data_IF_197015747970
#
_entry.id   IF_197015747970
#
_cell.length_a   1.000
_cell.length_b   1.000
_cell.length_c   1.000
_cell.angle_alpha   90.00
_cell.angle_beta   90.00
_cell.angle_gamma   90.00
#
_symmetry.space_group_name_H-M   'P 1'
#
loop_
_entity.id
_entity.type
_entity.pdbx_description
1 polymer ?
#
# COMPACT_ATOMS: atom_id res chain seq x y z
N UNK A 1 27.58 17.94 -5.20
CA UNK A 1 27.20 16.42 -5.10
C UNK A 1 27.91 15.66 -6.11
N UNK A 2 28.70 14.67 -5.02
CA UNK A 2 29.54 13.82 -5.21
C UNK A 2 29.18 12.52 -6.28
N UNK A 3 27.89 12.18 -6.45
CA UNK A 3 27.55 11.22 -7.63
C UNK A 3 28.17 9.90 -7.02
N UNK A 4 28.34 9.41 -5.69
CA UNK A 4 28.87 8.05 -5.22
C UNK A 4 28.19 8.40 -3.98
N UNK A 5 27.88 7.17 -3.13
CA UNK A 5 27.67 6.74 -1.99
C UNK A 5 29.42 6.37 -1.09
N UNK A 6 30.15 6.38 -1.95
CA UNK A 6 31.79 5.84 -1.53
C UNK A 6 31.73 7.21 -0.70
N UNK A 7 32.52 6.86 0.36
CA UNK A 7 32.73 7.87 1.28
C UNK A 7 31.92 8.88 2.09
N UNK A 8 30.88 8.21 2.69
CA UNK A 8 29.71 9.22 3.36
C UNK A 8 30.30 9.39 4.57
N UNK A 9 30.67 10.16 5.49
CA UNK A 9 30.83 10.57 6.62
C UNK A 9 30.67 9.72 7.89
N UNK A 10 29.47 9.46 7.48
CA UNK A 10 28.88 8.58 8.88
C UNK A 10 28.68 7.25 8.28
N UNK A 11 29.31 6.38 7.24
CA UNK A 11 29.35 5.47 7.48
C UNK A 11 30.89 4.81 6.99
N UNK A 12 31.17 3.62 6.88
CA UNK A 12 32.13 3.18 6.48
C UNK A 12 31.98 1.87 5.43
N UNK A 13 33.04 2.03 4.50
CA UNK A 13 33.30 0.86 3.60
C UNK A 13 33.36 -0.12 3.80
N UNK A 14 31.71 -0.88 3.28
CA UNK A 14 31.59 -2.40 3.60
C UNK A 14 32.80 -2.93 2.80
N UNK A 15 33.39 -3.78 3.31
CA UNK A 15 34.70 -4.80 2.36
C UNK A 15 33.66 -6.03 2.50
N UNK A 16 33.70 -6.56 1.00
CA UNK A 16 33.46 -7.78 0.56
C UNK A 16 31.51 -7.49 0.10
N UNK A 17 30.62 -8.50 -0.17
CA UNK A 17 29.50 -8.52 -0.75
C UNK A 17 28.33 -8.24 0.64
N UNK A 18 27.80 -7.20 -0.42
CA UNK A 18 26.60 -6.36 0.36
C UNK A 18 24.90 -7.37 0.67
N UNK A 19 25.14 -8.54 -0.02
CA UNK A 19 24.15 -9.65 0.06
C UNK A 19 24.83 -10.95 1.03
N UNK A 20 25.80 -10.59 1.79
CA UNK A 20 26.09 -11.74 2.55
C UNK A 20 26.29 -10.99 4.42
N UNK A 21 25.99 -9.40 3.98
CA UNK A 21 26.12 -8.76 5.43
C UNK A 21 24.86 -9.57 6.41
N UNK A 22 25.41 -9.40 7.50
CA UNK A 22 24.38 -9.58 8.40
C UNK A 22 23.29 -8.44 9.06
N UNK A 23 21.55 -9.28 8.63
CA UNK A 23 20.82 -8.58 8.67
C UNK A 23 19.58 -9.39 8.68
N UNK A 24 18.73 -9.11 8.97
CA UNK A 24 17.62 -9.75 9.68
C UNK A 24 16.62 -9.52 7.95
N UNK A 25 16.48 -8.66 7.48
CA UNK A 25 15.96 -8.32 5.84
C UNK A 25 16.39 -8.24 5.10
N UNK A 26 16.86 -8.30 3.60
CA UNK A 26 17.37 -8.20 2.74
C UNK A 26 17.07 -7.85 1.87
N UNK A 27 16.83 -6.70 0.82
CA UNK A 27 16.03 -6.17 -0.07
C UNK A 27 17.36 -5.84 -1.24
N UNK A 28 17.47 -6.86 -2.39
CA UNK A 28 18.01 -6.93 -3.33
C UNK A 28 17.61 -5.63 -4.26
N UNK A 29 17.58 -4.46 -4.69
CA UNK A 29 17.11 -3.48 -5.37
C UNK A 29 17.99 -3.14 -6.57
N UNK A 30 19.08 -4.16 -7.05
CA UNK A 30 19.86 -3.79 -8.34
C UNK A 30 19.62 -4.37 -9.62
N UNK A 31 19.94 -5.53 -10.05
CA UNK A 31 19.94 -6.43 -11.07
C UNK A 31 19.43 -8.28 -10.67
N UNK A 32 18.69 -8.33 -11.90
CA UNK A 32 18.58 -10.02 -11.31
C UNK A 32 19.50 -10.90 -11.00
N UNK A 33 19.39 -12.25 -10.94
CA UNK A 33 19.81 -13.12 -10.89
C UNK A 33 21.51 -12.89 -9.37
N UNK A 34 21.27 -12.00 -8.90
CA UNK A 34 22.06 -11.69 -7.43
C UNK A 34 22.22 -12.46 -6.58
N UNK A 35 21.24 -13.21 -6.50
CA UNK A 35 21.35 -14.56 -5.45
C UNK A 35 21.27 -15.68 -6.15
N UNK A 36 22.30 -16.87 -6.51
CA UNK A 36 22.64 -17.86 -6.95
C UNK A 36 22.97 -19.05 -5.71
N UNK A 37 23.23 -20.43 -6.73
CA UNK A 37 23.38 -21.27 -6.15
C UNK A 37 24.93 -21.32 -5.22
N UNK A 38 26.26 -20.20 -5.78
CA UNK A 38 27.65 -19.84 -4.96
C UNK A 38 26.85 -19.32 -3.94
N UNK A 39 26.37 -18.12 -3.54
CA UNK A 39 26.03 -17.02 -2.65
C UNK A 39 25.03 -17.17 -1.74
N UNK A 40 24.15 -18.24 -1.91
CA UNK A 40 22.72 -18.21 -1.27
C UNK A 40 23.19 -18.98 0.16
N UNK A 41 23.92 -19.59 -0.04
CA UNK A 41 24.28 -20.19 1.55
C UNK A 41 24.98 -19.19 2.87
N UNK A 42 25.37 -18.19 1.83
CA UNK A 42 25.90 -17.11 2.71
C UNK A 42 24.96 -16.00 3.33
N UNK A 43 23.81 -15.98 2.52
CA UNK A 43 22.87 -14.88 3.37
C UNK A 43 22.27 -15.31 4.07
N UNK A 44 22.85 -14.02 5.47
CA UNK A 44 22.01 -14.43 6.55
C UNK A 44 20.77 -13.75 6.91
N UNK A 45 20.02 -13.31 6.30
CA UNK A 45 18.75 -12.38 6.22
C UNK A 45 17.71 -14.06 6.01
N UNK A 46 16.46 -13.31 6.45
CA UNK A 46 15.47 -14.54 6.87
C UNK A 46 14.44 -14.28 5.86
N UNK A 47 14.21 -12.90 5.79
CA UNK A 47 13.33 -12.73 4.11
C UNK A 47 13.64 -11.54 3.40
N UNK A 48 12.58 -11.74 2.29
CA UNK A 48 12.77 -10.68 0.92
C UNK A 48 11.92 -10.12 0.98
N UNK A 49 12.07 -9.06 0.34
CA UNK A 49 11.01 -8.11 -0.50
C UNK A 49 10.13 -7.68 -1.44
N UNK A 50 8.95 -7.76 -1.83
CA UNK A 50 8.10 -7.86 -3.07
C UNK A 50 8.18 -6.25 -3.24
N UNK A 51 8.23 -6.14 -4.75
CA UNK A 51 8.38 -4.81 -5.74
C UNK A 51 7.12 -4.35 -6.92
N UNK A 52 5.85 -5.48 -6.04
CA UNK A 52 4.74 -4.57 -6.87
C UNK A 52 4.01 -3.47 -6.80
N UNK A 53 4.90 -2.22 -5.66
CA UNK A 53 4.33 -1.20 -5.58
C UNK A 53 4.09 -0.14 -6.76
N UNK A 54 5.32 -0.35 -7.46
CA UNK A 54 5.69 0.52 -8.46
C UNK A 54 3.91 0.83 -9.67
N UNK A 55 3.86 -0.81 -10.03
CA UNK A 55 3.21 -0.86 -11.07
C UNK A 55 1.67 -0.98 -10.66
N UNK A 56 1.66 -0.98 -9.31
CA UNK A 56 0.28 -0.43 -8.74
C UNK A 56 0.05 0.91 -8.58
N UNK A 57 0.95 2.04 -8.69
CA UNK A 57 1.00 3.55 -8.57
C UNK A 57 1.33 4.11 -9.77
N UNK A 58 1.98 3.62 -10.75
CA UNK A 58 1.55 3.51 -12.40
C UNK A 58 0.23 3.23 -12.88
N UNK A 59 -0.18 2.25 -12.44
CA UNK A 59 -1.54 2.23 -12.95
C UNK A 59 -2.90 3.71 -12.68
N UNK A 60 -2.50 4.00 -11.41
CA UNK A 60 -2.77 4.77 -10.24
C UNK A 60 -2.69 6.40 -11.39
N UNK A 61 -1.37 6.50 -11.82
CA UNK A 61 -1.34 7.63 -12.47
C UNK A 61 -1.97 7.49 -13.96
N UNK A 62 -1.91 6.54 -14.72
CA UNK A 62 -3.28 6.20 -15.65
C UNK A 62 -4.31 6.66 -15.78
N UNK A 63 -4.57 6.14 -14.16
CA UNK A 63 -6.10 6.17 -14.03
C UNK A 63 -6.51 8.23 -14.05
N UNK A 64 -5.68 8.78 -13.24
CA UNK A 64 -5.78 10.10 -13.55
C UNK A 64 -5.58 10.25 -14.44
N UNK A 65 -4.68 10.32 -15.15
CA UNK A 65 -4.42 10.55 -16.66
C UNK A 65 -5.47 10.50 -18.05
N UNK A 66 -6.41 9.48 -17.34
CA UNK A 66 -7.55 9.03 -18.41
C UNK A 66 -9.10 10.17 -17.56
N UNK A 67 -8.60 10.61 -16.41
CA UNK A 67 -9.71 10.98 -15.33
C UNK A 67 -9.43 12.82 -16.04
N UNK A 68 -8.87 13.03 -16.49
CA UNK A 68 -8.26 14.16 -16.37
C UNK A 68 -8.38 15.25 -15.52
N UNK A 69 -8.66 15.00 -14.34
CA UNK A 69 -8.79 15.77 -13.24
C UNK A 69 -8.08 15.03 -11.86
N UNK A 70 -7.94 15.78 -11.41
CA UNK A 70 -6.83 16.04 -9.54
C UNK A 70 -8.11 15.18 -8.63
N UNK A 71 -7.65 14.14 -8.23
CA UNK A 71 -8.72 13.64 -7.07
C UNK A 71 -9.16 14.40 -6.02
N UNK A 72 -10.19 14.80 -5.71
CA UNK A 72 -10.48 15.65 -4.49
C UNK A 72 -11.10 16.98 -4.93
N UNK A 73 -10.25 17.27 -6.32
CA UNK A 73 -10.35 18.83 -6.57
C UNK A 73 -11.72 19.87 -6.73
N UNK A 74 -13.18 18.40 -7.31
CA UNK A 74 -14.19 18.93 -7.39
C UNK A 74 -15.08 18.68 -5.95
N UNK A 75 -14.65 17.88 -5.08
CA UNK A 75 -15.29 17.25 -4.16
C UNK A 75 -14.79 18.14 -2.47
N UNK A 76 -13.85 18.73 -2.64
CA UNK A 76 -13.54 18.81 -1.26
C UNK A 76 -14.04 19.86 -0.30
N UNK A 77 -14.19 20.79 -1.03
CA UNK A 77 -15.46 22.16 -0.52
C UNK A 77 -16.55 21.43 -0.14
N UNK A 78 -17.02 20.47 -1.01
CA UNK A 78 -18.69 19.89 -0.56
C UNK A 78 -18.51 18.96 0.48
N UNK A 79 -17.70 18.27 0.68
CA UNK A 79 -17.13 17.17 1.69
C UNK A 79 -17.14 17.39 3.35
N UNK A 80 -16.24 18.60 2.86
CA UNK A 80 -15.89 19.46 4.10
C UNK A 80 -17.03 20.06 4.58
N UNK A 81 -18.00 21.10 3.80
CA UNK A 81 -18.84 21.67 4.52
C UNK A 81 -19.70 20.75 4.94
N UNK A 82 -20.37 19.41 3.95
CA UNK A 82 -21.01 18.42 4.39
C UNK A 82 -21.02 17.71 5.85
N UNK A 83 -19.70 17.14 6.38
CA UNK A 83 -18.62 16.61 7.33
C UNK A 83 -19.43 17.53 8.62
N UNK A 84 -19.10 18.80 8.30
CA UNK A 84 -19.12 20.17 9.14
C UNK A 84 -21.18 19.88 9.96
N UNK A 85 -21.90 20.02 8.41
CA UNK A 85 -23.04 20.06 8.62
C UNK A 85 -23.40 18.51 9.62
N UNK A 86 -23.07 17.25 9.30
CA UNK A 86 -23.07 16.03 9.86
C UNK A 86 -22.65 16.06 11.36
N UNK A 87 -21.71 16.80 11.81
CA UNK A 87 -21.13 17.27 12.96
C UNK A 87 -22.50 17.83 13.58
N UNK A 88 -22.48 18.98 13.12
CA UNK A 88 -23.61 20.32 13.25
C UNK A 88 -24.78 19.18 14.15
N UNK A 89 -25.63 18.59 13.24
CA UNK A 89 -26.67 17.72 13.09
C UNK A 89 -26.77 16.75 14.28
N UNK A 90 -25.68 16.17 14.65
CA UNK A 90 -25.31 15.37 15.80
C UNK A 90 -25.77 16.14 17.02
N UNK A 91 -24.57 17.57 17.07
CA UNK A 91 -24.76 18.31 18.18
C UNK A 91 -26.05 18.77 18.49
N UNK A 92 -26.67 19.26 17.76
CA UNK A 92 -28.32 19.67 17.63
C UNK A 92 -29.16 18.83 18.28
N UNK A 93 -28.94 17.56 17.61
CA UNK A 93 -29.95 16.45 18.11
C UNK A 93 -30.03 15.92 19.82
N UNK A 94 -28.28 16.30 20.37
CA UNK A 94 -28.30 15.84 21.55
C UNK A 94 -28.09 17.29 21.76
N UNK A 95 -28.40 18.28 22.04
CA UNK A 95 -28.67 19.72 22.70
C UNK A 95 -30.40 19.25 22.59
N UNK A 96 -31.10 19.06 21.93
CA UNK A 96 -32.70 18.98 22.08
C UNK A 96 -32.99 17.97 22.69
N UNK A 97 -31.97 17.19 22.92
CA UNK A 97 -32.49 16.15 24.00
C UNK A 97 -32.28 16.22 25.37
N UNK A 98 -30.71 17.06 25.40
CA UNK A 98 -30.66 17.18 27.08
C UNK A 98 -30.15 18.63 27.02
N UNK A 99 -30.22 19.20 26.70
CA UNK A 99 -30.19 20.66 26.76
C UNK A 99 -31.12 21.82 27.51
N UNK A 100 -31.57 21.32 28.37
CA UNK A 100 -32.59 21.88 29.72
C UNK A 100 -31.65 22.13 30.65
N UNK A 101 -30.49 21.22 30.70
CA UNK A 101 -29.83 21.40 32.19
C UNK A 101 -28.58 21.04 31.86
N UNK A 102 -28.21 20.63 30.49
CA UNK A 102 -26.52 20.45 29.57
C UNK A 102 -25.72 21.00 29.57
N UNK A 103 -26.34 22.68 28.92
CA UNK A 103 -25.27 23.56 28.54
C UNK A 103 -25.35 22.98 26.72
N UNK A 104 -24.39 23.70 26.03
CA UNK A 104 -24.04 23.44 24.56
C UNK A 104 -23.03 22.43 24.63
N UNK A 105 -23.03 21.25 23.51
CA UNK A 105 -22.56 19.80 23.46
C UNK A 105 -21.89 19.77 22.27
N UNK A 106 -20.50 20.92 22.34
CA UNK A 106 -19.55 20.68 21.14
C UNK A 106 -19.07 19.58 20.29
N UNK A 107 -19.92 19.15 19.42
CA UNK A 107 -19.39 18.48 18.77
C UNK A 107 -18.28 18.73 17.56
N UNK A 108 -16.65 18.58 17.07
CA UNK A 108 -15.80 18.59 17.14
C UNK A 108 -15.18 17.68 16.44
N UNK A 109 -14.40 17.77 15.11
CA UNK A 109 -13.27 16.84 15.00
C UNK A 109 -12.15 16.81 15.61
N UNK A 110 -11.77 15.50 15.73
CA UNK A 110 -10.26 15.51 15.98
C UNK A 110 -9.26 15.59 15.00
N UNK A 111 -8.11 15.68 15.47
CA UNK A 111 -7.07 16.11 14.88
C UNK A 111 -6.80 15.32 13.53
N UNK A 112 -6.85 14.25 13.72
CA UNK A 112 -6.98 13.05 12.27
C UNK A 112 -7.85 13.03 11.81
N UNK A 113 -9.08 13.47 12.49
CA UNK A 113 -10.32 13.96 11.06
C UNK A 113 -10.18 14.88 10.57
N UNK A 114 -9.92 16.16 11.31
CA UNK A 114 -10.10 17.60 10.54
C UNK A 114 -8.72 17.32 9.55
N UNK A 115 -7.64 16.62 9.30
CA UNK A 115 -6.96 16.74 8.01
C UNK A 115 -7.69 15.71 7.24
N UNK A 116 -8.83 14.97 7.27
CA UNK A 116 -9.78 14.62 6.14
C UNK A 116 -10.82 14.68 5.81
N UNK A 117 -11.25 16.06 6.99
CA UNK A 117 -12.44 16.58 6.37
C UNK A 117 -12.97 17.36 5.36
N UNK A 118 -11.90 17.33 4.38
CA UNK A 118 -12.22 17.77 3.08
C UNK A 118 -12.18 16.45 2.07
N UNK A 119 -12.03 15.50 2.46
CA UNK A 119 -11.89 14.25 2.05
C UNK A 119 -10.31 13.84 0.99
N UNK A 120 -10.49 12.71 0.38
CA UNK A 120 -9.14 12.19 -0.63
C UNK A 120 -8.37 13.17 -1.43
N UNK A 121 -7.24 12.96 -0.74
CA UNK A 121 -6.42 14.25 -2.07
C UNK A 121 -5.92 12.96 -3.04
N UNK A 122 -5.04 13.67 -3.72
CA UNK A 122 -4.45 12.53 -4.48
C UNK A 122 -3.48 11.67 -3.95
N UNK A 123 -2.18 12.12 -2.79
CA UNK A 123 -1.84 11.71 -2.39
C UNK A 123 -1.87 10.61 -1.42
N UNK A 124 -3.77 11.19 -0.56
CA UNK A 124 -4.38 10.14 0.15
C UNK A 124 -4.65 9.02 -0.45
N UNK A 125 -5.01 9.14 -1.56
CA UNK A 125 -5.77 7.71 -2.64
C UNK A 125 -4.41 7.06 -3.24
N UNK A 126 -3.18 7.62 -3.34
CA UNK A 126 -2.19 6.99 -3.40
C UNK A 126 -1.42 5.99 -2.26
N UNK A 127 -1.60 6.55 -1.53
CA UNK A 127 -1.19 5.85 -0.07
C UNK A 127 -2.17 4.94 0.24
N UNK A 128 -3.10 5.18 0.44
CA UNK A 128 -4.09 4.36 0.81
C UNK A 128 -4.62 3.26 -0.10
N UNK A 129 -4.07 3.42 -1.78
CA UNK A 129 -4.78 2.34 -2.64
C UNK A 129 -3.86 1.50 -2.58
N UNK A 130 -2.26 1.91 -2.38
CA UNK A 130 -0.91 0.96 -2.16
C UNK A 130 -1.52 0.13 -0.90
N UNK A 131 -1.34 1.00 0.04
CA UNK A 131 -1.25 -0.04 1.35
C UNK A 131 -2.51 -1.12 1.11
N UNK A 132 -3.68 -0.44 0.88
CA UNK A 132 -4.69 -1.91 0.44
C UNK A 132 -4.41 -2.92 -0.22
N UNK A 133 -3.79 -2.74 -1.80
CA UNK A 133 -3.38 -3.74 -2.42
C UNK A 133 -2.61 -4.47 -2.11
N UNK A 134 -1.60 -3.78 -1.39
CA UNK A 134 -0.01 -4.65 -0.72
C UNK A 134 -1.03 -5.46 0.61
N UNK A 135 -1.71 -5.10 1.49
CA UNK A 135 -2.17 -5.87 2.09
C UNK A 135 -3.30 -6.85 2.01
N UNK A 136 -3.87 -6.51 0.95
CA UNK A 136 -5.21 -7.54 0.31
C UNK A 136 -4.08 -8.83 -0.36
N UNK A 137 -3.09 -8.23 -1.18
CA UNK A 137 -2.50 -8.99 -1.82
C UNK A 137 -1.55 -10.01 -0.77
N UNK A 138 -1.23 -9.43 0.11
CA UNK A 138 -0.37 -10.54 1.24
C UNK A 138 -0.98 -11.65 1.80
N UNK A 139 -2.25 -11.35 2.08
CA UNK A 139 -3.43 -11.89 3.02
C UNK A 139 -3.67 -13.04 2.19
N UNK A 140 -3.39 -12.84 0.56
CA UNK A 140 -3.75 -13.51 -0.56
C UNK A 140 -3.34 -15.07 -0.77
N UNK A 141 -1.62 -14.35 -0.60
CA UNK A 141 -0.64 -15.78 -0.47
C UNK A 141 -0.89 -15.95 0.71
N UNK A 142 -0.87 -15.40 1.91
CA UNK A 142 -0.50 -16.36 3.09
C UNK A 142 -1.48 -17.93 2.79
N UNK A 143 -3.01 -17.19 2.83
CA UNK A 143 -3.78 -17.84 2.93
C UNK A 143 -3.89 -19.01 1.33
N UNK A 144 -3.22 -19.23 0.33
CA UNK A 144 -2.44 -20.02 -0.63
C UNK A 144 -1.84 -20.91 0.07
N UNK A 145 -0.63 -19.80 0.31
CA UNK A 145 0.38 -20.83 1.44
C UNK A 145 -0.04 -22.00 2.49
N UNK A 146 -1.17 -21.29 3.12
CA UNK A 146 -1.52 -22.30 4.20
C UNK A 146 -2.34 -23.24 3.46
N UNK A 147 -3.46 -23.11 2.38
CA UNK A 147 -4.36 -24.30 1.85
C UNK A 147 -3.62 -25.07 0.98
N UNK A 148 -1.79 -25.15 1.06
CA UNK A 148 -1.65 -25.69 -0.50
C UNK A 148 -0.32 -26.21 0.62
N UNK A 149 -0.09 -25.88 2.55
CA UNK A 149 0.72 -26.26 3.14
C UNK A 149 2.28 -26.04 2.46
N UNK A 150 2.14 -24.97 2.14
CA UNK A 150 3.61 -24.47 1.13
C UNK A 150 4.62 -23.67 2.43
N UNK A 151 4.39 -23.53 3.37
CA UNK A 151 5.18 -23.19 4.76
C UNK A 151 5.67 -21.97 3.81
N UNK A 152 7.37 -21.95 4.09
CA UNK A 152 7.49 -20.22 3.34
C UNK A 152 7.71 -20.06 2.06
N UNK A 153 7.22 -20.85 1.69
CA UNK A 153 7.50 -20.99 0.16
C UNK A 153 6.17 -20.15 -0.61
N UNK A 154 6.50 -18.78 -0.32
CA UNK A 154 5.64 -17.72 -0.60
C UNK A 154 5.66 -17.27 -2.19
N UNK A 155 6.44 -17.53 -2.67
CA UNK A 155 7.24 -17.47 -3.85
C UNK A 155 5.99 -18.27 -5.09
N UNK A 156 5.85 -19.79 -4.69
CA UNK A 156 4.86 -20.77 -5.10
C UNK A 156 3.53 -20.34 -4.76
N UNK A 157 3.54 -19.71 -3.91
CA UNK A 157 1.80 -19.41 -3.22
C UNK A 157 1.44 -18.30 -4.23
N UNK A 158 2.59 -17.14 -4.90
CA UNK A 158 1.88 -16.17 -5.61
C UNK A 158 1.81 -16.58 -6.99
N UNK A 159 2.96 -17.55 -7.76
CA UNK A 159 2.35 -17.74 -8.82
C UNK A 159 1.34 -19.03 -8.85
N UNK A 160 0.60 -19.83 -7.86
CA UNK A 160 -0.36 -19.97 -7.59
C UNK A 160 -1.71 -18.69 -8.04
N UNK A 161 -2.15 -18.04 -7.28
CA UNK A 161 -2.62 -16.76 -7.23
C UNK A 161 -2.82 -16.04 -8.75
N UNK A 162 -1.80 -16.03 -9.36
CA UNK A 162 -1.38 -15.60 -10.53
C UNK A 162 -2.05 -16.31 -11.30
N UNK A 163 -1.69 -17.31 -11.59
CA UNK A 163 -1.99 -18.48 -12.71
C UNK A 163 -3.71 -18.57 -12.29
N UNK A 164 -4.29 -18.65 -11.14
CA UNK A 164 -5.87 -19.23 -11.12
C UNK A 164 -6.77 -17.96 -11.76
N UNK A 165 -5.39 -16.60 -11.24
CA UNK A 165 -6.89 -14.89 -11.75
C UNK A 165 -6.40 -15.22 -13.52
N UNK A 166 -5.48 -15.39 -14.09
CA UNK A 166 -5.45 -15.39 -15.58
C UNK A 166 -5.92 -16.33 -16.14
N UNK A 167 -5.97 -17.65 -15.84
CA UNK A 167 -6.91 -19.32 -16.32
C UNK A 167 -8.42 -18.68 -16.36
N UNK A 168 -8.97 -18.03 -15.52
CA UNK A 168 -10.73 -18.02 -15.25
C UNK A 168 -10.84 -16.88 -16.36
N UNK A 169 -9.68 -15.81 -16.57
CA UNK A 169 -10.20 -14.91 -17.78
C UNK A 169 -9.86 -15.75 -19.04
N UNK A 170 -9.10 -16.19 -19.37
CA UNK A 170 -9.32 -17.36 -20.25
C UNK A 170 -10.52 -18.25 -20.61
N UNK A 171 -11.11 -18.80 -19.47
CA UNK A 171 -12.27 -19.96 -19.12
C UNK A 171 -13.44 -19.38 -19.06
N UNK A 172 -13.06 -17.62 -19.00
CA UNK A 172 -14.67 -17.16 -19.14
C UNK A 172 -14.46 -16.97 -20.86
N UNK A 173 -13.49 -15.79 -21.02
CA UNK A 173 -13.32 -15.42 -22.74
C UNK A 173 -13.84 -16.37 -23.78
N UNK A 174 -13.39 -17.64 -23.41
CA UNK A 174 -13.15 -18.51 -24.14
C UNK A 174 -11.89 -18.65 -24.95
N UNK A 175 -11.30 -19.93 -24.87
CA UNK A 175 -10.33 -19.90 -25.66
C UNK A 175 -10.31 -19.34 -27.23
N UNK A 176 -10.34 -18.26 -27.76
CA UNK A 176 -9.80 -17.52 -28.71
C UNK A 176 -11.56 -17.12 -29.96
N UNK A 177 -11.86 -15.97 -30.74
CA UNK A 177 -12.21 -15.98 -31.59
C UNK A 177 -11.85 -16.98 -32.62
N UNK A 178 -12.92 -18.18 -32.52
CA UNK A 178 -12.91 -18.87 -33.84
C UNK A 178 -13.51 -18.49 -34.44
#
# INVERSE_FOLDING_TARGET
QHGTIMGFPKAQKLEGSILETDCDILIPAASEKQLTKANAHKVKAKDLYLNAGGVTVSYFEWLKNLNHVSYGRLTFKYERDSNYHLLMSVQESLERKFGKHGGTIPVVPTAEFQDRISGASEKDIVHSGLAYTMERSARQIMRTAMKYNLGLDLRTAAYVNAIEKVFKVYNEAGLTFT
#
